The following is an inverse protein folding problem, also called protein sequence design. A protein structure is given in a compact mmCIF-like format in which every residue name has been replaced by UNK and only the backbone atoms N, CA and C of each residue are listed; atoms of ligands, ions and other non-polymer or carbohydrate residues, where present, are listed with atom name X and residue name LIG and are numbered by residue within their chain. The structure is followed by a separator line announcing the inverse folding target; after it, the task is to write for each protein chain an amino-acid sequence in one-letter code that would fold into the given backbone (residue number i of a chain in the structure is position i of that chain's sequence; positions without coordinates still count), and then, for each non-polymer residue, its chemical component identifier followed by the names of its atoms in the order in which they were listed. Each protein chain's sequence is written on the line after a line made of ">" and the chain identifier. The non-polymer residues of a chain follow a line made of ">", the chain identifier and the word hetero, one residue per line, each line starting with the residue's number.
data_IF_338932492974
#
_entry.id   IF_338932492974
#
_cell.length_a   1.000
_cell.length_b   1.000
_cell.length_c   1.000
_cell.angle_alpha   90.00
_cell.angle_beta   90.00
_cell.angle_gamma   90.00
#
_symmetry.space_group_name_H-M   'P 1'
#
loop_
_entity.id
_entity.type
_entity.pdbx_description
1 polymer ?
#
# COMPACT_ATOMS: atom_id res chain seq x y z
N UNK A 1 -1.46 28.87 -17.97
CA UNK A 1 -1.62 27.91 -16.99
C UNK A 1 -1.73 27.00 -17.20
N UNK A 2 -1.19 25.60 -17.35
CA UNK A 2 -1.46 23.90 -17.77
C UNK A 2 -0.96 23.49 -16.70
N UNK A 3 -1.34 23.10 -15.17
CA UNK A 3 -1.53 22.49 -13.91
C UNK A 3 -2.97 21.90 -13.90
N UNK A 4 -3.22 20.62 -15.15
CA UNK A 4 -3.98 19.42 -15.15
C UNK A 4 -4.37 18.69 -15.94
N UNK A 5 -3.43 18.03 -16.88
CA UNK A 5 -3.27 17.67 -17.99
C UNK A 5 -2.10 16.37 -17.33
N UNK A 6 -1.91 15.95 -16.49
CA UNK A 6 -0.84 14.96 -15.97
C UNK A 6 -1.55 14.58 -14.61
N UNK A 7 -2.78 14.53 -14.30
CA UNK A 7 -2.96 13.95 -12.76
C UNK A 7 -3.79 12.54 -12.32
N UNK A 8 -3.66 12.09 -14.11
CA UNK A 8 -4.27 10.89 -14.13
C UNK A 8 -3.41 9.61 -14.76
N UNK A 9 -2.12 10.27 -14.99
CA UNK A 9 -1.67 9.05 -15.85
C UNK A 9 -0.65 8.19 -14.74
N UNK A 10 -0.85 7.62 -13.79
CA UNK A 10 -0.14 6.55 -12.87
C UNK A 10 -0.45 6.38 -11.34
N UNK A 11 -1.86 6.13 -11.56
CA UNK A 11 -2.35 5.36 -10.32
C UNK A 11 -1.05 4.35 -9.29
N UNK A 12 -0.67 5.05 -9.09
CA UNK A 12 0.70 3.90 -8.42
C UNK A 12 -0.10 4.08 -6.97
N UNK A 13 0.21 2.40 -6.73
CA UNK A 13 -0.32 1.77 -5.67
C UNK A 13 0.88 1.38 -4.77
N UNK A 14 0.45 1.80 -3.39
CA UNK A 14 2.01 1.12 -2.29
C UNK A 14 1.40 0.14 -1.74
N UNK A 15 2.64 -0.96 -1.38
CA UNK A 15 2.27 -2.37 -0.24
C UNK A 15 2.51 -1.91 0.63
N UNK A 16 2.18 -1.56 1.95
CA UNK A 16 2.75 -1.38 3.47
C UNK A 16 2.48 -2.52 4.12
N UNK A 17 2.99 -2.20 5.39
CA UNK A 17 2.55 -3.72 6.44
C UNK A 17 1.48 -2.66 7.71
N UNK A 18 0.80 -2.93 7.79
CA UNK A 18 -0.14 -2.31 9.10
C UNK A 18 1.15 -2.13 10.59
N UNK A 19 0.98 -1.12 11.26
CA UNK A 19 2.04 -0.97 11.90
C UNK A 19 1.77 -1.36 13.36
N UNK A 20 0.26 -1.80 13.53
CA UNK A 20 -0.18 -2.15 14.81
C UNK A 20 -0.54 -3.76 14.59
N UNK A 21 -1.07 -4.39 13.22
CA UNK A 21 -1.58 -6.12 13.54
C UNK A 21 -0.67 -6.65 12.61
N UNK A 22 0.44 -6.29 11.81
CA UNK A 22 1.60 -6.57 11.18
C UNK A 22 0.84 -6.96 9.59
N UNK A 23 -0.37 -6.91 9.10
CA UNK A 23 -1.04 -7.28 8.03
C UNK A 23 -0.39 -6.45 6.98
N UNK A 24 -0.10 -7.30 5.86
CA UNK A 24 -0.02 -6.16 4.43
C UNK A 24 -1.69 -5.32 3.76
N UNK A 25 -1.03 -4.57 3.56
CA UNK A 25 -2.40 -3.75 2.94
C UNK A 25 -1.74 -2.58 1.92
N UNK A 26 -2.42 -2.64 0.72
CA UNK A 26 -2.50 -2.19 -0.38
C UNK A 26 -3.24 -0.64 -0.36
N UNK A 27 -2.59 0.91 -0.91
CA UNK A 27 -3.32 2.16 -0.92
C UNK A 27 -2.79 2.21 -1.82
N UNK A 28 -3.32 3.65 -2.10
CA UNK A 28 -3.19 4.61 -4.07
C UNK A 28 -2.04 5.51 -3.15
N UNK A 29 -0.97 5.44 -3.60
CA UNK A 29 0.03 6.36 -3.35
C UNK A 29 -0.44 8.04 -3.22
N UNK A 30 -0.26 8.35 -2.58
CA UNK A 30 -0.97 10.02 -2.19
C UNK A 30 -1.93 10.48 -1.09
N UNK A 31 -2.65 8.71 -0.64
CA UNK A 31 -3.68 9.01 0.16
C UNK A 31 -2.81 9.40 1.85
N UNK A 32 -3.46 10.05 2.19
CA UNK A 32 -2.74 10.27 3.91
C UNK A 32 -2.98 9.26 5.05
N UNK A 33 -4.52 8.88 4.91
CA UNK A 33 -4.51 7.65 5.75
C UNK A 33 -5.08 6.56 5.51
N UNK A 34 -4.93 5.64 5.61
CA UNK A 34 -5.80 3.98 5.24
C UNK A 34 -6.34 3.61 6.80
N UNK A 35 -7.52 3.13 6.57
CA UNK A 35 -7.79 1.77 7.34
C UNK A 35 -7.27 0.76 7.41
N UNK A 36 -6.59 0.51 8.10
CA UNK A 36 -6.49 -1.22 8.24
C UNK A 36 -7.78 -2.11 7.97
N UNK A 37 -8.38 -3.23 6.85
CA UNK A 37 -9.22 -3.91 7.16
C UNK A 37 -8.96 -5.11 7.87
N UNK A 38 -8.31 -5.52 8.76
CA UNK A 38 -8.24 -5.99 9.45
C UNK A 38 -8.21 -5.97 10.76
N UNK A 39 -7.51 -5.06 11.67
CA UNK A 39 -7.66 -4.20 12.79
C UNK A 39 -8.04 -2.84 13.02
N UNK A 40 -8.75 -2.71 12.04
CA UNK A 40 -9.41 -1.46 11.80
C UNK A 40 -8.29 -0.17 12.59
N UNK A 41 -7.15 0.13 12.74
CA UNK A 41 -6.67 1.03 13.02
C UNK A 41 -6.42 1.83 11.76
N UNK A 42 -6.40 3.12 11.92
CA UNK A 42 -6.16 4.29 11.23
C UNK A 42 -4.59 4.46 11.19
N UNK A 43 -4.01 3.79 9.57
CA UNK A 43 -3.00 4.72 9.89
C UNK A 43 -2.70 5.47 8.64
N UNK A 44 -1.40 6.34 9.52
CA UNK A 44 -0.47 7.48 8.50
C UNK A 44 0.23 7.15 7.42
N UNK A 45 0.01 7.21 6.14
CA UNK A 45 0.82 6.76 4.90
C UNK A 45 2.13 7.45 5.23
N UNK A 46 2.28 8.58 5.82
CA UNK A 46 3.28 9.36 5.65
C UNK A 46 4.44 8.60 6.87
N UNK A 47 3.97 7.71 7.64
CA UNK A 47 4.49 7.20 8.45
C UNK A 47 4.76 5.80 8.68
N UNK A 48 3.48 5.33 8.05
CA UNK A 48 4.18 3.58 7.62
C UNK A 48 5.50 2.97 7.35
N UNK A 49 5.98 1.77 7.48
CA UNK A 49 6.70 1.01 6.85
C UNK A 49 6.23 0.71 5.15
N UNK A 50 6.68 1.52 4.34
CA UNK A 50 6.18 1.12 3.25
C UNK A 50 7.29 -0.56 2.56
N UNK A 51 6.65 -1.09 2.03
CA UNK A 51 7.06 -2.90 1.20
C UNK A 51 7.76 -2.48 -0.13
N UNK A 52 6.77 -2.06 -0.85
CA UNK A 52 6.66 -2.07 -2.21
C UNK A 52 5.89 -0.79 -2.81
N UNK A 53 6.05 -0.23 -3.80
CA UNK A 53 5.09 0.43 -5.00
C UNK A 53 4.87 -0.21 -6.16
N UNK A 54 3.93 0.04 -7.17
CA UNK A 54 3.16 -0.74 -7.57
C UNK A 54 2.29 0.13 -9.08
N UNK A 55 2.56 -0.35 -10.37
CA UNK A 55 2.00 1.06 -11.25
C UNK A 55 0.70 0.78 -11.24
N UNK A 56 0.05 -0.29 -11.04
CA UNK A 56 -1.53 -0.93 -11.09
C UNK A 56 -1.94 -1.38 -9.99
N UNK A 57 -2.83 -1.78 -9.95
CA UNK A 57 -3.88 -2.34 -9.51
C UNK A 57 -3.71 -4.32 -8.82
N UNK A 58 -3.37 -4.87 -10.30
CA UNK A 58 -3.22 -5.84 -10.54
C UNK A 58 -1.85 -6.55 -9.86
N UNK A 59 -0.77 -5.46 -10.19
CA UNK A 59 0.74 -5.81 -9.66
C UNK A 59 0.91 -5.70 -8.25
N UNK A 60 0.10 -4.87 -7.94
CA UNK A 60 0.37 -4.64 -6.27
C UNK A 60 -0.43 -5.88 -5.42
N UNK A 61 -1.79 -6.22 -6.21
CA UNK A 61 -2.02 -7.53 -5.61
C UNK A 61 -0.87 -8.46 -5.20
N UNK A 62 -0.34 -8.95 -6.65
CA UNK A 62 0.79 -9.62 -6.83
C UNK A 62 2.00 -9.89 -5.84
N UNK A 63 2.70 -8.32 -5.87
CA UNK A 63 4.12 -8.58 -4.80
C UNK A 63 2.81 -8.29 -3.15
N UNK A 64 1.67 -7.91 -3.14
CA UNK A 64 1.30 -7.95 -1.81
C UNK A 64 1.28 -9.70 -1.15
N UNK A 65 0.55 -10.82 -2.54
CA UNK A 65 0.29 -12.29 -2.04
C UNK A 65 2.05 -12.81 -2.14
N UNK A 66 2.94 -12.32 -3.17
CA UNK A 66 4.29 -12.84 -2.73
C UNK A 66 5.31 -12.49 -1.60
N UNK A 67 4.75 -11.30 -0.77
CA UNK A 67 5.26 -10.60 0.53
C UNK A 67 4.50 -11.11 1.79
N UNK A 68 3.13 -11.61 1.24
CA UNK A 68 3.14 -12.51 2.63
C UNK A 68 3.28 -13.91 2.99
N UNK A 69 3.46 -14.47 1.26
CA UNK A 69 3.94 -15.54 1.53
C UNK A 69 5.70 -15.35 2.16
N UNK A 70 6.20 -14.99 1.84
CA UNK A 70 7.85 -14.42 2.46
C UNK A 70 7.50 -14.34 3.89
N UNK A 71 6.27 -13.36 4.51
CA UNK A 71 6.37 -13.90 5.84
C UNK A 71 5.77 -14.63 6.26
N UNK A 72 4.68 -15.92 6.05
CA UNK A 72 4.79 -17.06 6.65
C UNK A 72 5.82 -17.68 6.58
N UNK A 73 6.53 -17.41 6.01
CA UNK A 73 7.91 -18.51 6.20
C UNK A 73 8.61 -18.11 7.44
N UNK A 74 8.73 -17.45 8.30
CA UNK A 74 9.10 -17.10 9.52
C UNK A 74 8.44 -17.72 10.53
N UNK A 75 9.03 -18.82 11.01
CA UNK A 75 8.99 -19.70 12.38
C UNK A 75 8.54 -18.85 14.07
#
# INVERSE_FOLDING_TARGET
>A
MRKQIYRWLREVYIILQCSSCGNILIARKGQKTKLCTYCNTRLNLHKVRLLAEASNSREASRIAMNIKDRYKSVP
#
